data_IF_885738931616
#
_entry.id   IF_885738931616
#
_cell.length_a   1.000
_cell.length_b   1.000
_cell.length_c   1.000
_cell.angle_alpha   90.00
_cell.angle_beta   90.00
_cell.angle_gamma   90.00
#
_symmetry.space_group_name_H-M   'P 1'
#
loop_
_entity.id
_entity.type
_entity.pdbx_description
1 polymer ?
#
# COMPACT_ATOMS: atom_id res chain seq x y z
N UNK A 1 25.04 -75.95 4.18
CA UNK A 1 24.13 -75.09 3.48
C UNK A 1 24.36 -73.71 4.28
N UNK A 2 24.93 -72.66 4.14
CA UNK A 2 25.08 -71.53 4.76
C UNK A 2 23.65 -70.86 3.94
N UNK A 3 23.12 -70.49 5.35
CA UNK A 3 21.45 -69.31 5.11
C UNK A 3 21.79 -68.21 4.35
N UNK A 4 21.15 -67.37 3.12
CA UNK A 4 21.30 -66.02 2.35
C UNK A 4 20.25 -65.32 3.35
N UNK A 5 21.17 -64.15 3.20
CA UNK A 5 20.99 -63.00 4.31
C UNK A 5 19.34 -62.94 3.40
N UNK A 6 18.20 -62.01 4.58
CA UNK A 6 17.09 -61.13 4.07
C UNK A 6 17.61 -59.89 3.37
N UNK A 7 16.76 -59.71 2.26
CA UNK A 7 16.54 -58.92 0.74
C UNK A 7 16.48 -57.48 1.72
N UNK A 8 17.43 -56.06 1.12
CA UNK A 8 17.57 -54.64 1.21
C UNK A 8 16.06 -54.61 0.29
N UNK A 9 15.07 -54.63 1.53
CA UNK A 9 13.65 -54.05 0.83
C UNK A 9 14.13 -51.96 1.05
N UNK A 10 14.64 -51.45 -0.07
CA UNK A 10 14.55 -50.11 0.20
C UNK A 10 13.15 -49.28 0.88
N UNK A 11 13.16 -48.55 1.95
CA UNK A 11 12.15 -47.83 1.62
C UNK A 11 12.71 -46.36 0.86
N UNK A 12 11.83 -46.11 -0.43
CA UNK A 12 11.60 -45.05 -1.02
C UNK A 12 11.23 -44.08 0.22
N UNK A 13 11.81 -43.98 0.89
CA UNK A 13 11.41 -42.65 2.15
C UNK A 13 11.73 -41.37 1.88
N UNK A 14 10.30 -40.87 1.18
CA UNK A 14 10.36 -39.79 0.90
C UNK A 14 10.44 -38.78 2.34
N UNK A 15 11.53 -38.43 2.58
CA UNK A 15 11.49 -37.73 3.82
C UNK A 15 10.50 -36.97 4.09
N UNK A 16 10.17 -36.46 5.00
CA UNK A 16 8.87 -35.53 4.93
C UNK A 16 9.95 -34.38 5.32
N UNK A 17 9.56 -33.19 4.60
CA UNK A 17 10.62 -32.20 4.44
C UNK A 17 10.17 -31.38 5.73
N UNK A 18 11.75 -31.39 6.73
CA UNK A 18 11.62 -30.36 7.43
C UNK A 18 11.12 -29.15 7.60
N UNK A 19 10.66 -29.14 9.11
CA UNK A 19 9.77 -27.94 8.93
C UNK A 19 10.64 -26.44 8.96
N UNK A 20 11.91 -26.32 8.97
CA UNK A 20 12.41 -25.28 8.01
C UNK A 20 12.48 -25.35 6.06
N UNK A 21 12.65 -26.26 6.10
CA UNK A 21 12.19 -26.49 4.04
C UNK A 21 10.85 -26.45 4.42
N UNK A 22 9.61 -26.53 4.78
CA UNK A 22 8.38 -26.09 4.75
C UNK A 22 7.95 -24.45 4.93
N UNK A 23 8.98 -23.81 6.22
CA UNK A 23 8.68 -22.79 6.38
C UNK A 23 9.25 -21.70 5.21
N UNK A 24 10.43 -22.42 4.50
CA UNK A 24 10.98 -21.60 3.17
C UNK A 24 10.20 -21.83 2.21
N UNK A 25 9.61 -22.72 1.42
CA UNK A 25 8.71 -22.76 0.30
C UNK A 25 7.13 -22.01 0.92
N UNK A 26 7.30 -21.75 2.04
CA UNK A 26 5.73 -20.65 2.26
C UNK A 26 6.85 -19.50 2.43
N UNK A 27 7.57 -19.06 2.70
CA UNK A 27 8.39 -17.80 2.48
C UNK A 27 8.63 -17.95 1.02
N UNK A 28 8.84 -18.33 -0.27
CA UNK A 28 9.25 -18.15 -0.97
C UNK A 28 8.17 -18.19 -2.04
N UNK A 29 6.82 -18.79 -1.63
CA UNK A 29 5.72 -18.76 -2.26
C UNK A 29 4.99 -17.58 -2.01
N UNK A 30 5.33 -16.97 -0.80
CA UNK A 30 4.34 -15.60 0.12
C UNK A 30 5.33 -14.52 -0.82
N UNK A 31 6.63 -14.34 -0.86
CA UNK A 31 7.44 -13.25 -1.74
C UNK A 31 7.32 -13.32 -3.25
N UNK A 32 6.89 -14.55 -3.82
CA UNK A 32 6.81 -14.56 -5.24
C UNK A 32 5.01 -13.85 -5.76
N UNK A 33 4.33 -14.64 -5.25
CA UNK A 33 2.77 -13.99 -4.91
C UNK A 33 2.72 -12.12 -5.15
N UNK A 34 3.81 -11.66 -4.22
CA UNK A 34 3.76 -10.63 -3.11
C UNK A 34 4.46 -9.79 -4.83
N UNK A 35 5.17 -10.17 -5.27
CA UNK A 35 6.07 -9.78 -6.34
C UNK A 35 5.35 -9.85 -7.40
N UNK A 36 4.51 -10.86 -8.00
CA UNK A 36 3.41 -10.89 -8.65
C UNK A 36 2.22 -9.81 -8.76
N UNK A 37 1.72 -9.54 -7.78
CA UNK A 37 0.51 -8.82 -7.23
C UNK A 37 1.45 -7.18 -7.75
N UNK A 38 2.19 -7.28 -6.74
CA UNK A 38 3.08 -5.86 -7.72
C UNK A 38 3.21 -5.85 -8.91
N UNK A 39 3.33 -6.18 -9.85
CA UNK A 39 3.87 -6.24 -10.78
C UNK A 39 2.33 -6.29 -11.67
N UNK A 40 1.31 -7.23 -11.60
CA UNK A 40 0.44 -7.02 -11.80
C UNK A 40 -0.51 -5.67 -11.72
N UNK A 41 -0.05 -5.23 -10.43
CA UNK A 41 -1.01 -3.65 -9.92
C UNK A 41 -0.39 -2.49 -10.70
N UNK A 42 1.34 -2.74 -10.81
CA UNK A 42 2.06 -1.64 -12.05
C UNK A 42 1.47 -1.55 -13.05
N UNK A 43 1.27 -2.78 -13.88
CA UNK A 43 0.60 -2.92 -15.56
C UNK A 43 -0.71 -2.02 -15.54
N UNK A 44 -1.79 -2.63 -14.38
CA UNK A 44 -2.94 -1.84 -14.11
C UNK A 44 -3.12 -0.74 -14.60
N UNK A 45 -1.75 -0.11 -13.19
CA UNK A 45 -1.61 1.52 -13.35
C UNK A 45 -1.11 2.20 -14.78
N UNK A 46 -0.73 0.91 -15.17
CA UNK A 46 0.18 1.96 -16.59
C UNK A 46 -1.13 1.95 -17.38
N UNK A 47 -2.12 0.65 -17.62
CA UNK A 47 -3.00 0.67 -18.79
C UNK A 47 -4.17 1.79 -17.95
N UNK A 48 -4.52 1.81 -17.25
CA UNK A 48 -5.08 3.17 -16.32
C UNK A 48 -4.70 4.66 -16.88
N UNK A 49 -3.61 4.88 -17.05
CA UNK A 49 -2.70 6.17 -17.47
C UNK A 49 -2.52 6.38 -18.89
N UNK A 50 -2.40 5.56 -19.80
CA UNK A 50 -3.08 5.19 -21.26
C UNK A 50 -4.27 4.93 -21.65
N UNK A 51 -5.28 5.33 -21.17
CA UNK A 51 -6.89 5.16 -21.17
C UNK A 51 -7.13 6.35 -20.20
N UNK A 52 -6.63 7.23 -19.67
CA UNK A 52 -6.83 8.44 -19.18
C UNK A 52 -6.07 9.70 -20.04
N UNK A 53 -5.21 9.22 -20.79
CA UNK A 53 -4.20 10.09 -21.60
C UNK A 53 -4.78 10.14 -23.06
N UNK A 54 -5.53 8.92 -23.38
CA UNK A 54 -6.30 8.72 -24.22
C UNK A 54 -7.76 9.54 -24.40
N UNK A 55 -8.84 9.30 -23.53
CA UNK A 55 -10.12 9.45 -23.02
C UNK A 55 -9.55 11.70 -22.66
N UNK A 56 -8.96 11.63 -22.00
CA UNK A 56 -9.04 13.20 -21.42
C UNK A 56 -8.11 14.02 -21.77
N UNK A 57 -6.72 13.49 -22.10
CA UNK A 57 -5.31 13.94 -22.88
C UNK A 57 -4.52 13.85 -21.85
N UNK A 58 -3.25 14.60 -22.48
CA UNK A 58 -1.79 14.07 -21.74
C UNK A 58 -1.88 15.61 -20.51
N UNK A 59 -2.52 16.59 -20.65
CA UNK A 59 -2.17 17.41 -19.85
C UNK A 59 -2.96 16.73 -18.78
N UNK A 60 -3.98 16.56 -18.85
CA UNK A 60 -4.78 15.34 -17.86
C UNK A 60 -3.74 14.15 -16.44
N UNK A 61 -2.47 13.82 -17.66
CA UNK A 61 -1.92 12.77 -16.92
C UNK A 61 -0.69 13.76 -16.14
N UNK A 62 -0.42 14.97 -16.89
CA UNK A 62 0.36 15.68 -16.54
C UNK A 62 0.18 16.30 -14.92
N UNK A 63 -0.98 16.72 -14.77
CA UNK A 63 -1.59 17.24 -13.72
C UNK A 63 -1.95 15.92 -12.53
N UNK A 64 -2.53 15.18 -13.00
CA UNK A 64 -2.57 13.37 -11.96
C UNK A 64 -1.19 13.48 -11.26
N UNK A 65 0.06 13.53 -12.22
CA UNK A 65 1.48 12.82 -11.72
C UNK A 65 2.12 14.19 -10.73
N UNK A 66 2.29 15.31 -11.43
CA UNK A 66 2.41 16.05 -10.26
C UNK A 66 1.77 16.07 -9.32
N UNK A 67 0.34 16.44 -8.89
CA UNK A 67 -0.64 16.41 -7.66
C UNK A 67 -0.05 15.31 -6.98
N UNK A 68 0.06 14.02 -7.59
CA UNK A 68 0.69 12.62 -6.88
C UNK A 68 2.01 12.86 -6.36
N UNK A 69 2.80 13.13 -7.06
CA UNK A 69 4.21 13.81 -6.72
C UNK A 69 4.47 15.18 -5.25
N UNK A 70 3.46 15.70 -6.08
CA UNK A 70 3.46 17.03 -4.32
C UNK A 70 3.04 16.09 -3.46
N UNK A 71 1.67 15.41 -3.37
CA UNK A 71 1.15 14.89 -2.49
C UNK A 71 2.45 13.77 -1.36
N UNK A 72 3.09 13.18 -2.27
CA UNK A 72 4.16 12.72 -1.65
C UNK A 72 5.42 13.19 -0.98
N UNK A 73 5.58 14.52 -1.86
CA UNK A 73 6.87 15.05 -0.72
C UNK A 73 6.18 16.12 0.41
N UNK A 74 5.08 16.79 0.37
CA UNK A 74 4.59 17.32 1.15
C UNK A 74 3.80 16.62 2.29
N UNK A 75 2.97 15.44 1.98
CA UNK A 75 2.61 14.74 3.13
C UNK A 75 3.78 14.05 4.13
N UNK A 76 4.80 13.71 3.60
CA UNK A 76 6.16 13.07 4.42
C UNK A 76 6.39 13.14 5.63
N UNK A 77 6.24 14.50 6.31
CA UNK A 77 6.10 15.04 7.24
C UNK A 77 5.52 14.27 8.58
N UNK A 78 3.95 13.91 7.95
CA UNK A 78 3.08 13.59 8.83
C UNK A 78 3.37 11.81 9.63
N UNK A 79 3.66 11.22 8.72
CA UNK A 79 4.10 9.34 9.55
C UNK A 79 5.37 9.67 9.85
N UNK A 80 6.17 10.47 9.71
CA UNK A 80 7.83 10.30 9.91
C UNK A 80 8.49 9.56 11.12
N UNK A 81 8.35 8.56 10.82
CA UNK A 81 9.21 7.55 11.95
C UNK A 81 8.28 6.95 12.73
N UNK A 82 6.68 7.48 12.56
CA UNK A 82 5.61 6.34 13.39
C UNK A 82 5.50 5.02 13.31
N UNK A 83 5.56 5.09 12.51
CA UNK A 83 5.22 3.24 11.72
C UNK A 83 6.18 2.55 12.27
N UNK A 84 7.34 2.63 12.13
CA UNK A 84 8.74 2.11 12.75
C UNK A 84 8.55 2.06 14.20
N UNK A 85 8.15 3.06 14.81
CA UNK A 85 8.51 3.04 16.03
C UNK A 85 7.27 2.57 16.62
N UNK A 86 6.44 2.47 16.24
CA UNK A 86 4.90 1.76 16.52
C UNK A 86 5.14 0.26 16.62
N UNK A 87 5.59 -0.25 15.09
CA UNK A 87 5.74 -1.46 15.32
C UNK A 87 6.73 -2.20 15.77
N UNK A 88 8.08 -1.81 16.44
CA UNK A 88 8.96 -2.24 16.96
C UNK A 88 8.85 -2.05 18.78
N UNK A 89 7.80 -1.04 19.19
CA UNK A 89 7.29 -1.13 20.35
C UNK A 89 6.62 -2.07 21.16
N UNK A 90 5.73 -2.02 19.71
CA UNK A 90 4.30 -2.79 20.20
C UNK A 90 4.67 -4.29 20.02
N UNK A 91 5.53 -5.00 19.08
CA UNK A 91 6.19 -6.41 19.09
C UNK A 91 7.47 -6.47 20.21
N UNK A 92 8.16 -5.64 20.80
CA UNK A 92 8.77 -5.97 22.06
C UNK A 92 7.13 -5.95 23.55
N UNK A 93 6.44 -5.27 23.27
CA UNK A 93 5.47 -5.42 24.30
C UNK A 93 3.89 -4.99 24.09
N UNK A 94 3.28 -5.97 23.94
CA UNK A 94 2.10 -6.14 23.23
C UNK A 94 0.61 -4.94 24.54
N UNK A 95 1.19 -5.05 25.39
CA UNK A 95 0.33 -3.82 26.21
C UNK A 95 0.23 -2.66 25.88
N UNK A 96 1.04 -2.16 25.11
CA UNK A 96 1.05 -0.86 24.98
C UNK A 96 0.33 -0.52 24.08
N UNK A 97 -0.19 -1.01 23.12
CA UNK A 97 -0.86 -1.07 21.81
C UNK A 97 -2.32 0.07 21.86
N UNK A 98 -2.43 0.08 23.19
CA UNK A 98 -3.84 0.79 22.95
C UNK A 98 -3.64 2.70 23.71
N UNK A 99 -2.69 2.66 24.37
CA UNK A 99 -1.98 4.27 24.48
C UNK A 99 -1.07 4.44 23.07
N UNK A 100 -0.43 3.74 22.73
CA UNK A 100 0.40 4.13 21.44
C UNK A 100 -0.38 4.35 20.04
N UNK A 101 -1.30 3.26 19.94
CA UNK A 101 -2.05 4.00 18.74
C UNK A 101 -3.23 4.84 18.82
N UNK A 102 -3.33 5.87 20.41
CA UNK A 102 -4.36 6.80 19.90
C UNK A 102 -3.23 7.85 20.04
N UNK A 103 -2.46 7.63 20.75
CA UNK A 103 -1.31 9.10 20.98
C UNK A 103 -0.57 9.25 19.30
N UNK A 104 -0.33 7.99 18.82
CA UNK A 104 0.15 8.01 17.19
C UNK A 104 -1.03 8.71 16.78
N UNK A 105 -1.90 8.38 16.45
CA UNK A 105 -2.96 8.90 15.69
C UNK A 105 -3.09 10.31 15.97
N UNK A 106 -3.40 10.80 17.10
CA UNK A 106 -3.28 12.10 17.42
C UNK A 106 -2.59 13.23 17.30
N UNK A 107 -1.18 12.50 17.22
CA UNK A 107 0.16 12.96 16.79
C UNK A 107 0.22 13.66 15.49
N UNK A 108 -0.43 12.39 14.96
CA UNK A 108 -0.40 12.38 12.94
C UNK A 108 -1.51 13.74 12.66
N UNK A 109 -2.59 13.60 13.20
CA UNK A 109 -3.79 14.52 13.17
C UNK A 109 -3.63 15.66 13.70
N UNK A 110 -2.69 15.61 14.79
CA UNK A 110 -2.05 17.60 15.13
C UNK A 110 -1.29 18.09 13.83
N UNK A 111 -0.45 17.03 13.58
CA UNK A 111 0.81 17.61 12.42
C UNK A 111 0.14 17.21 11.33
N UNK A 112 -1.61 17.21 10.96
CA UNK A 112 -1.73 17.15 9.47
C UNK A 112 -2.27 18.41 9.07
N UNK A 113 -2.34 18.80 9.86
CA UNK A 113 -3.44 20.02 9.93
C UNK A 113 -2.18 21.55 9.28
N UNK A 114 -1.53 21.64 10.51
CA UNK A 114 -0.32 22.85 9.28
C UNK A 114 0.12 22.25 8.03
N UNK A 115 0.55 21.03 8.14
CA UNK A 115 1.07 19.98 6.70
C UNK A 115 0.25 20.62 5.60
N UNK A 116 -1.16 20.14 5.62
CA UNK A 116 -2.12 20.53 4.82
C UNK A 116 -2.49 21.49 4.61
N UNK A 117 -2.48 22.31 5.73
CA UNK A 117 -2.51 24.15 5.03
C UNK A 117 -1.52 24.41 4.78
N UNK A 118 0.07 24.51 4.66
CA UNK A 118 0.59 24.43 4.19
C UNK A 118 0.81 24.20 2.75
N UNK A 119 0.79 22.78 2.33
CA UNK A 119 0.13 22.32 0.86
C UNK A 119 -0.99 23.16 0.04
N UNK A 120 -1.63 23.32 1.38
CA UNK A 120 -3.35 24.16 0.20
C UNK A 120 -2.64 25.15 -0.37
N UNK A 121 -1.90 25.95 0.94
CA UNK A 121 -1.34 27.62 0.40
C UNK A 121 -0.30 27.74 -0.77
N UNK A 122 0.43 26.87 -0.26
CA UNK A 122 2.10 26.83 -1.46
C UNK A 122 0.95 26.47 -2.71
N UNK A 123 0.09 25.36 -3.20
CA UNK A 123 -0.24 25.24 -4.22
C UNK A 123 -1.13 26.62 -4.85
N UNK A 124 -2.20 27.35 -3.85
CA UNK A 124 -3.16 28.01 -4.49
C UNK A 124 -2.11 29.71 -4.39
N UNK A 125 -1.08 29.43 -3.86
CA UNK A 125 -0.13 30.61 -4.24
C UNK A 125 0.51 30.94 -5.88
N UNK A 126 0.73 29.28 -6.03
CA UNK A 126 1.91 28.97 -7.32
C UNK A 126 1.23 29.42 -8.89
N UNK A 127 -0.05 29.53 -8.25
CA UNK A 127 -0.47 30.01 -9.75
C UNK A 127 -0.67 28.52 -10.72
N UNK A 128 -0.86 27.87 -10.75
CA UNK A 128 -1.70 26.43 -11.07
C UNK A 128 -3.26 26.59 -11.13
N UNK A 129 -3.07 25.68 -12.63
CA UNK A 129 -4.81 25.85 -13.22
C UNK A 129 -5.75 25.36 -12.02
N UNK A 130 -6.87 25.24 -12.48
CA UNK A 130 -7.86 24.73 -11.14
C UNK A 130 -8.16 23.40 -11.24
N UNK A 131 -7.79 22.41 -12.40
CA UNK A 131 -7.62 21.07 -12.17
C UNK A 131 -6.72 20.47 -11.39
N UNK A 132 -5.31 21.28 -11.73
CA UNK A 132 -4.34 20.70 -11.08
C UNK A 132 -4.43 20.89 -9.31
N UNK A 133 -4.81 22.25 -8.77
CA UNK A 133 -5.15 22.24 -7.21
C UNK A 133 -6.14 21.38 -6.75
N UNK A 134 -6.99 21.00 -7.64
CA UNK A 134 -8.24 20.22 -7.41
C UNK A 134 -7.83 18.79 -7.05
N UNK A 135 -7.12 18.47 -8.16
CA UNK A 135 -6.44 17.14 -7.74
C UNK A 135 -5.78 17.20 -6.76
N UNK A 136 -4.80 17.58 -6.24
CA UNK A 136 -3.59 18.10 -5.33
C UNK A 136 -4.50 17.95 -3.73
N UNK A 137 -5.75 18.48 -3.58
CA UNK A 137 -6.71 18.52 -2.91
C UNK A 137 -7.33 17.01 -2.56
N UNK A 138 -7.40 16.53 -3.72
CA UNK A 138 -8.20 15.44 -3.62
C UNK A 138 -7.46 14.49 -2.79
N UNK A 139 -6.53 14.25 -3.76
CA UNK A 139 -4.94 13.03 -3.39
C UNK A 139 -4.58 13.53 -1.69
N UNK A 140 -4.56 14.99 -1.28
CA UNK A 140 -4.34 15.13 -0.63
C UNK A 140 -5.10 14.69 1.01
N UNK A 141 -6.48 15.03 0.65
CA UNK A 141 -7.40 14.19 2.28
C UNK A 141 -7.27 12.97 1.90
N UNK A 142 -7.24 12.25 0.61
CA UNK A 142 -7.04 10.60 0.32
C UNK A 142 -5.79 10.04 1.51
N UNK A 143 -4.29 10.79 1.18
CA UNK A 143 -3.10 10.47 1.60
C UNK A 143 -3.05 10.97 3.32
N UNK A 144 -4.12 11.84 4.03
CA UNK A 144 -4.15 11.54 5.35
C UNK A 144 -4.92 10.55 5.63
N UNK A 145 -6.02 10.28 4.87
CA UNK A 145 -6.88 9.14 5.69
C UNK A 145 -5.91 7.67 5.81
N UNK A 146 -5.02 7.44 4.25
CA UNK A 146 -3.78 6.73 4.33
C UNK A 146 -2.65 6.73 5.33
N UNK A 147 -2.69 7.55 5.76
CA UNK A 147 -1.80 8.12 6.82
C UNK A 147 -1.89 7.08 7.97
N UNK A 148 -3.31 7.70 8.59
CA UNK A 148 -3.86 7.06 9.38
C UNK A 148 -4.26 5.67 9.64
N UNK A 149 -4.46 4.74 8.06
CA UNK A 149 -4.68 3.75 8.12
C UNK A 149 -3.30 2.62 8.21
N UNK A 150 -1.93 3.52 7.76
CA UNK A 150 -0.51 2.83 7.89
C UNK A 150 -0.21 2.81 9.44
N UNK A 151 -0.70 3.55 10.32
CA UNK A 151 -1.25 3.16 11.78
C UNK A 151 -1.40 1.64 12.36
N UNK A 152 -3.01 1.83 11.85
CA UNK A 152 -3.24 0.55 12.35
C UNK A 152 -2.60 -0.77 11.67
N UNK A 153 -2.37 -1.00 10.20
CA UNK A 153 -0.74 -1.79 9.21
C UNK A 153 -0.18 -1.96 10.48
N UNK A 154 1.25 -0.84 10.72
CA UNK A 154 1.66 -0.80 11.98
C UNK A 154 1.29 -1.82 12.94
N UNK A 155 0.54 -2.02 13.51
CA UNK A 155 -0.02 -2.33 14.85
C UNK A 155 -0.23 -3.81 14.33
N UNK A 156 -0.80 -4.62 13.04
CA UNK A 156 -1.42 -5.66 12.47
C UNK A 156 0.04 -6.18 12.58
N UNK A 157 1.11 -5.75 11.99
CA UNK A 157 2.75 -6.35 11.47
C UNK A 157 3.22 -6.77 13.16
N UNK A 158 2.75 -5.79 14.04
CA UNK A 158 3.58 -6.03 15.02
C UNK A 158 2.74 -7.29 15.72
N UNK A 159 1.37 -7.85 15.74
CA UNK A 159 1.14 -8.71 15.72
C UNK A 159 1.08 -10.49 14.48
N UNK A 160 2.22 -9.23 13.54
CA UNK A 160 2.55 -10.51 12.53
C UNK A 160 1.63 -11.44 11.76
N UNK A 161 0.45 -10.45 11.64
CA UNK A 161 -0.46 -10.40 10.92
C UNK A 161 -0.50 -9.92 9.51
N UNK A 162 0.85 -9.69 8.62
CA UNK A 162 1.14 -9.41 7.64
C UNK A 162 0.40 -9.65 6.29
N UNK A 163 -0.43 -10.95 6.56
CA UNK A 163 -1.13 -11.72 5.37
C UNK A 163 -2.59 -10.68 5.08
N UNK A 164 -3.15 -10.40 6.20
CA UNK A 164 -4.19 -9.23 6.03
C UNK A 164 -4.12 -8.24 5.32
N UNK A 165 -2.78 -8.03 5.77
CA UNK A 165 -2.16 -6.35 5.30
C UNK A 165 -2.62 -6.32 3.80
N UNK A 166 -1.52 -8.03 3.63
CA UNK A 166 -1.52 -7.71 2.03
C UNK A 166 -2.55 -8.23 1.29
N UNK A 167 -3.78 -8.77 2.07
CA UNK A 167 -4.62 -9.03 1.19
C UNK A 167 -5.69 -7.58 1.43
N UNK A 168 -5.87 -6.52 2.39
CA UNK A 168 -6.43 -5.48 2.22
C UNK A 168 -5.94 -4.46 1.06
N UNK A 169 -4.65 -4.13 1.09
CA UNK A 169 -3.74 -3.47 -0.15
C UNK A 169 -4.05 -3.84 -1.46
N UNK A 170 -4.25 -5.03 -1.55
CA UNK A 170 -4.43 -6.18 -2.93
C UNK A 170 -5.76 -5.48 -3.39
N UNK A 171 -7.07 -6.04 -2.41
CA UNK A 171 -8.14 -5.23 -2.56
C UNK A 171 -8.37 -4.15 -3.03
N UNK A 172 -7.77 -3.11 -2.34
CA UNK A 172 -7.89 -1.67 -2.53
C UNK A 172 -7.27 -1.65 -3.64
N UNK A 173 -5.89 -2.19 -4.40
CA UNK A 173 -5.52 -1.50 -5.43
C UNK A 173 -6.33 -1.77 -6.36
N UNK A 174 -7.16 -2.56 -6.78
CA UNK A 174 -7.99 -3.20 -7.78
C UNK A 174 -9.02 -2.83 -7.98
N UNK A 175 -9.75 -2.42 -6.63
CA UNK A 175 -11.07 -1.52 -6.07
C UNK A 175 -10.99 -0.19 -7.06
N UNK A 176 -9.73 0.44 -6.58
CA UNK A 176 -9.54 1.86 -6.77
C UNK A 176 -9.06 1.63 -8.47
N UNK A 177 -8.38 0.52 -9.08
CA UNK A 177 -8.41 0.64 -10.61
C UNK A 177 -9.50 0.51 -10.80
N UNK A 178 -10.14 -0.29 -10.18
CA UNK A 178 -11.61 -0.99 -11.20
C UNK A 178 -12.75 0.74 -11.40
N UNK A 179 -12.46 1.12 -10.14
CA UNK A 179 -13.74 2.09 -9.88
C UNK A 179 -12.95 3.45 -10.90
N UNK A 180 -11.77 3.32 -10.82
CA UNK A 180 -10.99 4.38 -11.80
C UNK A 180 -11.53 4.55 -13.22
N UNK A 181 -11.54 3.28 -13.57
CA UNK A 181 -11.90 2.96 -14.66
C UNK A 181 -13.27 2.87 -15.49
N UNK A 182 -14.23 2.73 -14.19
CA UNK A 182 -15.68 3.10 -14.71
C UNK A 182 -15.62 4.40 -14.43
N UNK A 183 -15.01 5.10 -13.33
CA UNK A 183 -15.28 6.65 -13.54
C UNK A 183 -15.02 7.20 -14.81
N UNK A 184 -13.92 6.98 -15.28
CA UNK A 184 -13.66 7.39 -17.35
C UNK A 184 -14.33 6.99 -18.12
N UNK A 185 -14.70 5.71 -17.87
CA UNK A 185 -15.94 4.91 -18.38
C UNK A 185 -17.37 5.65 -18.93
N UNK A 186 -17.79 6.50 -17.66
CA UNK A 186 -18.69 7.59 -17.21
C UNK A 186 -18.80 8.91 -17.79
N UNK A 187 -17.56 9.04 -17.98
CA UNK A 187 -17.46 10.30 -19.09
C UNK A 187 -16.39 11.20 -18.07
N UNK A 188 -15.85 10.83 -16.97
CA UNK A 188 -15.02 11.22 -15.68
C UNK A 188 -13.99 11.86 -16.12
N UNK A 189 -13.25 13.09 -15.64
CA UNK A 189 -11.76 13.66 -16.39
C UNK A 189 -10.94 12.72 -15.04
N UNK A 190 -9.88 13.91 -14.79
CA UNK A 190 -8.62 13.32 -13.94
C UNK A 190 -8.82 13.31 -12.76
N UNK A 191 -9.82 14.21 -12.03
CA UNK A 191 -10.40 14.49 -10.93
C UNK A 191 -11.17 13.18 -10.45
N UNK A 192 -11.73 12.37 -11.23
CA UNK A 192 -12.99 11.11 -10.73
C UNK A 192 -11.98 9.96 -10.76
N UNK A 193 -10.66 10.26 -10.97
CA UNK A 193 -9.47 8.92 -11.50
C UNK A 193 -8.87 9.59 -9.74
N UNK A 194 -8.67 10.67 -9.36
CA UNK A 194 -7.57 11.35 -8.59
C UNK A 194 -8.81 10.30 -7.30
N UNK A 195 -10.03 11.03 -6.89
CA UNK A 195 -11.22 10.01 -6.09
C UNK A 195 -10.80 8.72 -5.98
N UNK A 196 -10.78 7.78 -6.90
CA UNK A 196 -10.96 6.51 -6.78
C UNK A 196 -9.66 6.10 -6.39
N UNK A 197 -8.14 6.55 -6.42
CA UNK A 197 -6.92 6.25 -6.40
C UNK A 197 -6.52 6.70 -4.72
N UNK A 198 -7.29 7.78 -3.86
CA UNK A 198 -7.38 7.86 -2.48
C UNK A 198 -7.64 6.47 -1.76
#
# INVERSE_FOLDING_TARGET
MPETPPGVDGPDEKTPLSEVERAGDRVAKNTLLRAAGEILGKLASLLLFAVLAREVGVSDVGAFVFAFAWVQVTMMPIGLGFERYILRTIARDRSQVDELFFNVLYLKALRSLPVAGLSFAAIGLLGYDAQTRTAVYVLTLGQLLDSMARTLFAVFNAFERGSLIAATVVVQRYLAAGMGLVALAAGGGVVSVCVTFT
#
